data_IF_092206287339
#
_entry.id   IF_092206287339
#
_cell.length_a   1.000
_cell.length_b   1.000
_cell.length_c   1.000
_cell.angle_alpha   90.00
_cell.angle_beta   90.00
_cell.angle_gamma   90.00
#
_symmetry.space_group_name_H-M   'P 1'
#
loop_
_entity.id
_entity.type
_entity.pdbx_description
1 polymer ?
#
# COMPACT_ATOMS: atom_id res chain seq x y z
N UNK A 1 57.16 -20.51 6.32
CA UNK A 1 56.40 -18.96 5.28
C UNK A 1 55.44 -19.91 5.57
N UNK A 2 53.97 -19.83 6.48
CA UNK A 2 53.28 -20.23 6.53
C UNK A 2 52.15 -19.14 5.96
N UNK A 3 51.18 -19.82 4.62
CA UNK A 3 49.89 -19.43 4.13
C UNK A 3 48.92 -18.90 5.22
N UNK A 4 48.59 -17.84 4.87
CA UNK A 4 47.62 -17.40 5.94
C UNK A 4 46.08 -18.26 5.23
N UNK A 5 45.63 -18.87 6.09
CA UNK A 5 44.56 -19.98 5.89
C UNK A 5 43.18 -19.14 5.68
N UNK A 6 42.66 -19.08 4.80
CA UNK A 6 41.06 -18.48 4.26
C UNK A 6 40.24 -18.76 5.17
N UNK A 7 40.42 -17.63 6.29
CA UNK A 7 38.99 -17.74 7.04
C UNK A 7 38.51 -16.50 6.83
N UNK A 8 37.35 -17.32 5.96
CA UNK A 8 36.06 -16.38 5.77
C UNK A 8 35.20 -16.11 6.74
N UNK A 9 35.88 -15.63 7.86
CA UNK A 9 35.02 -15.07 8.64
C UNK A 9 34.60 -13.38 8.46
N UNK A 10 33.38 -13.32 8.21
CA UNK A 10 33.18 -12.14 7.97
C UNK A 10 33.49 -10.67 8.77
N UNK A 11 34.35 -9.52 8.25
CA UNK A 11 34.92 -8.70 8.82
C UNK A 11 33.62 -8.10 10.49
N UNK A 12 32.73 -7.94 9.62
CA UNK A 12 31.54 -7.98 10.97
C UNK A 12 31.82 -8.41 12.11
N UNK A 13 32.16 -9.57 12.04
CA UNK A 13 32.16 -10.66 13.06
C UNK A 13 33.76 -10.65 14.21
N UNK A 14 34.57 -10.40 13.54
CA UNK A 14 35.61 -9.86 14.18
C UNK A 14 36.20 -8.59 14.92
N UNK A 15 35.40 -7.89 14.43
CA UNK A 15 35.47 -6.61 15.45
C UNK A 15 34.68 -7.19 16.43
N UNK A 16 35.33 -6.22 17.37
CA UNK A 16 34.42 -6.20 18.71
C UNK A 16 33.37 -5.62 19.01
N UNK A 17 32.73 -6.45 20.32
CA UNK A 17 31.43 -6.53 20.26
C UNK A 17 30.67 -5.13 20.93
N UNK A 18 31.90 -4.25 21.59
CA UNK A 18 30.82 -2.87 21.45
C UNK A 18 31.08 -1.94 20.68
N UNK A 19 32.15 -2.30 19.40
CA UNK A 19 31.88 -1.63 18.15
C UNK A 19 30.99 -2.42 17.09
N UNK A 20 30.34 -3.40 17.29
CA UNK A 20 29.19 -3.88 16.55
C UNK A 20 28.25 -3.46 17.01
N UNK A 21 27.91 -3.14 18.96
CA UNK A 21 26.85 -2.25 18.89
C UNK A 21 26.59 -0.99 18.21
N UNK A 22 27.66 -0.48 18.21
CA UNK A 22 27.70 1.33 17.92
C UNK A 22 26.95 0.95 16.30
N UNK A 23 27.26 0.25 15.61
CA UNK A 23 27.10 -0.31 14.07
C UNK A 23 25.70 -0.47 14.13
N UNK A 24 25.05 -1.32 14.62
CA UNK A 24 23.70 -1.54 14.78
C UNK A 24 23.03 -0.50 15.27
N UNK A 25 23.30 0.39 16.22
CA UNK A 25 22.93 1.94 16.60
C UNK A 25 22.74 2.36 15.20
N UNK A 26 23.62 2.82 14.35
CA UNK A 26 23.68 3.35 13.46
C UNK A 26 22.76 3.31 12.30
N UNK A 27 22.52 1.17 11.85
CA UNK A 27 22.16 0.55 11.23
C UNK A 27 20.46 0.80 11.33
N UNK A 28 20.29 1.19 13.27
CA UNK A 28 18.67 1.33 13.43
C UNK A 28 17.93 2.31 13.40
N UNK A 29 19.26 3.58 13.24
CA UNK A 29 18.66 4.99 12.99
C UNK A 29 18.47 4.72 12.08
N UNK A 30 18.86 3.90 10.80
CA UNK A 30 18.37 4.27 9.28
C UNK A 30 16.72 4.19 9.04
N UNK A 31 16.38 5.27 8.46
CA UNK A 31 14.96 5.61 8.39
C UNK A 31 14.50 4.15 7.34
N UNK A 32 13.48 3.24 7.71
CA UNK A 32 13.19 2.42 7.60
C UNK A 32 11.38 2.64 6.62
N UNK A 33 11.77 3.27 5.51
CA UNK A 33 10.43 3.97 4.88
C UNK A 33 10.99 3.11 3.47
N UNK A 34 9.73 2.70 2.76
CA UNK A 34 9.97 1.82 1.63
C UNK A 34 8.32 2.31 0.52
N UNK A 35 8.63 3.05 -0.61
CA UNK A 35 7.50 3.34 -1.41
C UNK A 35 7.53 2.74 -2.32
N UNK A 36 6.30 1.91 -2.78
CA UNK A 36 5.86 1.16 -3.57
C UNK A 36 4.31 1.61 -4.48
N UNK A 37 5.25 1.72 -6.23
CA UNK A 37 4.20 2.26 -6.68
C UNK A 37 4.41 1.71 -8.41
N UNK A 38 3.44 2.15 -9.40
CA UNK A 38 3.98 1.38 -10.28
C UNK A 38 4.14 2.72 -11.69
N UNK A 39 4.86 3.03 -12.34
CA UNK A 39 5.48 3.86 -13.34
C UNK A 39 4.41 3.56 -14.44
N UNK A 40 4.37 4.66 -15.51
CA UNK A 40 3.92 4.16 -16.94
C UNK A 40 5.11 4.44 -17.43
N UNK A 41 5.09 3.45 -18.60
CA UNK A 41 6.73 3.35 -19.31
C UNK A 41 6.17 3.98 -20.51
N UNK A 42 6.94 5.18 -20.76
CA UNK A 42 6.91 6.32 -21.97
C UNK A 42 7.60 5.71 -23.10
N UNK A 43 7.81 4.43 -23.68
CA UNK A 43 8.28 4.12 -24.97
C UNK A 43 8.20 4.99 -26.35
N UNK A 44 8.60 5.41 -26.37
CA UNK A 44 8.79 6.72 -27.31
C UNK A 44 9.00 6.00 -29.26
N UNK A 45 10.14 4.14 -28.86
CA UNK A 45 10.37 3.47 -29.75
C UNK A 45 9.14 2.38 -29.09
N UNK A 46 8.27 1.90 -30.76
CA UNK A 46 7.98 0.20 -30.54
C UNK A 46 9.17 -0.89 -30.67
N UNK A 47 9.71 -0.75 -29.49
CA UNK A 47 9.87 -2.21 -29.33
C UNK A 47 9.20 -3.22 -28.31
N UNK A 48 9.21 -4.26 -28.87
CA UNK A 48 8.01 -5.85 -28.48
C UNK A 48 8.08 -5.30 -27.03
N UNK A 49 7.28 -5.49 -26.48
CA UNK A 49 7.17 -6.18 -24.89
C UNK A 49 7.95 -7.22 -24.87
N UNK A 50 9.08 -6.57 -23.91
CA UNK A 50 10.37 -7.55 -23.11
C UNK A 50 9.38 -8.44 -22.39
N UNK A 51 9.72 -9.96 -23.27
CA UNK A 51 8.94 -11.51 -23.15
C UNK A 51 9.65 -11.99 -21.34
N UNK A 52 10.72 -11.46 -20.77
CA UNK A 52 11.16 -11.93 -19.80
C UNK A 52 10.71 -11.06 -18.54
N UNK A 53 9.57 -10.04 -18.69
CA UNK A 53 8.51 -9.61 -17.51
C UNK A 53 8.24 -10.84 -16.32
N UNK A 54 8.46 -11.15 -15.16
CA UNK A 54 7.20 -11.06 -14.19
C UNK A 54 6.30 -10.56 -14.53
N UNK A 55 5.23 -12.04 -15.07
CA UNK A 55 3.51 -10.67 -15.24
C UNK A 55 2.91 -10.96 -13.64
N UNK A 56 2.78 -9.81 -13.59
CA UNK A 56 2.13 -9.43 -12.07
C UNK A 56 0.53 -9.17 -12.43
N UNK A 57 -0.16 -10.35 -11.83
CA UNK A 57 -1.90 -10.49 -12.18
C UNK A 57 -2.43 -9.01 -11.91
N UNK A 58 -3.36 -8.99 -12.95
CA UNK A 58 -3.67 -6.99 -12.87
C UNK A 58 -3.15 -5.81 -12.70
N UNK A 59 -1.79 -6.09 -13.32
CA UNK A 59 -0.80 -4.98 -13.57
C UNK A 59 -1.04 -4.95 -15.12
N UNK A 60 -1.26 -3.69 -16.12
CA UNK A 60 -1.02 -3.33 -17.17
C UNK A 60 0.39 -3.65 -17.95
N UNK A 61 0.48 -4.37 -18.73
CA UNK A 61 2.10 -4.16 -19.45
C UNK A 61 2.65 -2.63 -19.67
N UNK A 62 1.72 -1.70 -19.66
CA UNK A 62 1.99 -0.35 -20.08
C UNK A 62 2.65 0.30 -18.65
N UNK A 63 2.25 0.02 -17.57
CA UNK A 63 2.90 -0.01 -15.87
C UNK A 63 4.25 -1.16 -15.74
N UNK A 64 5.51 -0.69 -14.93
CA UNK A 64 6.48 -1.28 -14.67
C UNK A 64 5.93 -0.94 -13.05
N UNK A 65 6.56 -1.83 -12.37
CA UNK A 65 7.09 -1.84 -10.96
C UNK A 65 7.80 -0.87 -10.96
N UNK A 66 8.00 0.06 -9.56
CA UNK A 66 8.66 1.03 -9.03
C UNK A 66 8.66 0.88 -7.67
N UNK A 67 9.45 0.43 -6.90
CA UNK A 67 9.99 0.58 -5.59
C UNK A 67 11.39 1.31 -4.89
N UNK A 68 10.91 1.94 -4.03
CA UNK A 68 12.44 3.25 -3.33
C UNK A 68 12.22 2.86 -1.95
N UNK A 69 13.76 2.77 -1.24
CA UNK A 69 13.70 2.74 -0.19
C UNK A 69 13.84 3.52 0.83
N UNK A 70 12.37 4.78 0.43
CA UNK A 70 12.66 5.83 1.25
C UNK A 70 11.51 6.34 0.97
N UNK A 71 10.55 7.18 1.47
CA UNK A 71 9.32 7.86 1.54
C UNK A 71 9.41 8.73 0.50
N UNK A 72 8.60 8.89 -0.33
CA UNK A 72 8.74 9.58 -1.86
C UNK A 72 7.23 10.09 -2.22
N UNK A 73 6.65 11.21 -1.41
CA UNK A 73 5.83 11.78 -1.81
C UNK A 73 5.04 12.03 -3.27
N UNK A 74 6.31 12.29 -3.96
CA UNK A 74 5.62 12.53 -5.40
C UNK A 74 5.11 10.83 -6.31
N UNK A 75 5.60 10.23 -6.39
CA UNK A 75 5.35 8.76 -6.25
C UNK A 75 3.87 8.28 -6.29
N UNK A 76 3.42 9.10 -4.93
CA UNK A 76 1.86 8.74 -4.17
C UNK A 76 1.02 9.42 -4.80
N UNK A 77 1.46 10.87 -5.56
CA UNK A 77 0.56 12.16 -5.49
C UNK A 77 -0.93 11.62 -7.15
N UNK A 78 -1.55 11.91 -6.68
CA UNK A 78 -2.74 11.52 -7.74
C UNK A 78 -2.55 12.98 -8.70
N UNK A 79 -1.36 14.31 -8.87
CA UNK A 79 -1.35 15.39 -9.77
C UNK A 79 -0.72 14.77 -10.97
N UNK A 80 0.90 14.21 -10.48
CA UNK A 80 1.63 13.70 -11.13
C UNK A 80 1.48 12.27 -11.44
N UNK A 81 1.39 11.75 -12.50
CA UNK A 81 1.49 10.58 -12.64
C UNK A 81 3.11 10.30 -13.13
N UNK A 82 3.55 9.06 -12.19
CA UNK A 82 5.20 8.76 -12.21
C UNK A 82 5.59 8.52 -13.41
N UNK A 83 6.26 9.22 -14.35
CA UNK A 83 6.99 8.47 -15.34
C UNK A 83 8.34 7.93 -15.06
N UNK A 84 8.40 6.24 -15.80
CA UNK A 84 9.38 5.89 -16.10
C UNK A 84 10.47 6.44 -17.28
N UNK A 85 10.91 7.11 -17.26
CA UNK A 85 12.24 7.53 -18.24
C UNK A 85 13.18 6.56 -18.25
N UNK A 86 13.08 5.60 -18.80
CA UNK A 86 14.23 4.75 -19.25
C UNK A 86 14.87 5.42 -20.02
N UNK A 87 16.16 5.60 -20.10
CA UNK A 87 17.17 6.06 -20.29
C UNK A 87 17.89 5.18 -21.63
N UNK A 88 17.32 5.54 -23.15
CA UNK A 88 17.86 4.18 -24.04
C UNK A 88 19.27 3.90 -23.78
N UNK A 89 19.61 3.14 -23.53
CA UNK A 89 20.56 1.91 -23.19
C UNK A 89 21.31 1.58 -21.45
N UNK A 90 20.05 1.83 -20.46
CA UNK A 90 20.92 1.19 -19.37
C UNK A 90 19.96 0.20 -19.45
N UNK A 91 20.38 -0.97 -20.03
CA UNK A 91 20.32 -2.37 -20.03
C UNK A 91 20.74 -3.21 -18.10
N UNK A 92 20.40 -1.94 -17.25
CA UNK A 92 20.90 -2.16 -16.05
C UNK A 92 20.16 -2.61 -14.85
N UNK A 93 18.62 -2.36 -15.34
CA UNK A 93 17.27 -2.48 -13.74
C UNK A 93 16.90 -3.58 -13.74
N UNK A 94 16.35 -4.61 -15.22
CA UNK A 94 16.27 -5.57 -15.57
C UNK A 94 16.78 -6.96 -14.86
N UNK A 95 18.31 -6.21 -14.47
CA UNK A 95 19.13 -7.29 -13.63
C UNK A 95 18.96 -7.60 -12.12
N UNK A 96 18.62 -6.54 -11.62
CA UNK A 96 18.45 -6.12 -10.29
C UNK A 96 16.70 -6.22 -10.17
N UNK A 97 15.64 -6.47 -10.71
CA UNK A 97 14.68 -6.57 -10.19
C UNK A 97 14.39 -7.77 -8.95
N UNK A 98 15.64 -8.78 -8.51
CA UNK A 98 15.44 -9.15 -7.44
C UNK A 98 16.25 -8.62 -6.04
N UNK A 99 16.69 -7.44 -6.22
CA UNK A 99 17.34 -6.87 -4.99
C UNK A 99 16.67 -5.83 -4.91
N UNK A 100 15.80 -5.81 -3.84
CA UNK A 100 15.52 -4.79 -3.13
C UNK A 100 16.37 -4.09 -2.42
N UNK A 101 16.61 -2.86 -2.35
CA UNK A 101 17.15 -2.45 -1.07
C UNK A 101 16.61 -2.72 0.06
N UNK A 102 16.70 -4.29 0.77
CA UNK A 102 16.72 -4.34 2.32
C UNK A 102 17.07 -3.08 3.13
N UNK A 103 16.43 -2.67 3.91
CA UNK A 103 16.72 -1.37 4.98
C UNK A 103 18.20 -2.25 5.78
N UNK A 104 18.93 -1.48 5.99
CA UNK A 104 20.30 -2.28 6.39
C UNK A 104 20.12 -2.99 7.98
N UNK A 105 19.26 -2.71 8.40
CA UNK A 105 19.19 -3.44 10.17
C UNK A 105 18.12 -4.45 9.34
N UNK A 106 17.35 -4.61 8.55
CA UNK A 106 16.63 -6.07 8.65
C UNK A 106 17.21 -7.01 7.17
N UNK A 107 18.52 -6.63 6.67
CA UNK A 107 19.32 -7.08 6.21
C UNK A 107 20.26 -7.86 7.18
N UNK A 108 20.98 -7.04 8.24
CA UNK A 108 21.55 -7.69 9.10
C UNK A 108 20.93 -8.85 10.50
N UNK A 109 19.28 -8.61 10.36
CA UNK A 109 18.92 -9.18 11.09
C UNK A 109 18.92 -11.11 10.10
N UNK A 110 18.90 -10.74 9.08
CA UNK A 110 18.90 -12.13 8.42
C UNK A 110 20.19 -12.66 8.02
N UNK A 111 21.32 -12.06 8.45
CA UNK A 111 22.64 -12.30 7.97
C UNK A 111 22.87 -13.69 9.17
N UNK A 112 23.05 -13.74 10.24
CA UNK A 112 23.71 -14.72 10.99
C UNK A 112 22.62 -14.55 12.69
N UNK A 113 22.89 -15.81 13.00
CA UNK A 113 22.28 -15.77 14.22
C UNK A 113 22.57 -14.93 15.84
N UNK A 114 24.12 -14.74 15.54
CA UNK A 114 25.10 -13.78 16.69
C UNK A 114 24.18 -12.40 16.06
N UNK A 115 24.08 -11.76 15.24
CA UNK A 115 24.05 -10.95 15.06
C UNK A 115 22.85 -9.85 15.30
N UNK A 116 21.75 -11.44 14.69
CA UNK A 116 20.52 -11.34 14.91
C UNK A 116 20.45 -11.14 16.77
N UNK A 117 20.21 -12.01 17.64
CA UNK A 117 20.67 -12.15 18.69
C UNK A 117 20.71 -10.55 19.66
N UNK A 118 22.23 -10.22 19.24
CA UNK A 118 22.54 -8.83 19.62
C UNK A 118 21.84 -7.42 18.79
N UNK A 119 21.39 -7.77 18.04
CA UNK A 119 21.09 -6.52 17.36
C UNK A 119 19.04 -6.59 17.67
N UNK A 120 18.75 -7.80 17.99
CA UNK A 120 17.31 -7.76 19.06
C UNK A 120 17.68 -7.60 20.19
N UNK A 121 18.90 -7.75 20.88
CA UNK A 121 18.63 -7.02 22.35
C UNK A 121 19.27 -5.55 22.40
N UNK A 122 19.69 -5.10 21.12
CA UNK A 122 19.98 -3.73 21.39
C UNK A 122 18.93 -2.61 20.91
N UNK A 123 17.93 -3.40 19.95
CA UNK A 123 15.84 -3.20 19.65
C UNK A 123 15.40 -2.63 20.84
N UNK A 124 15.64 -3.97 22.10
CA UNK A 124 14.69 -3.93 23.14
C UNK A 124 15.32 -2.99 24.05
N UNK A 125 16.78 -3.10 24.37
CA UNK A 125 17.15 -2.04 25.31
C UNK A 125 16.62 -1.06 25.17
N UNK A 126 16.48 -0.35 24.18
CA UNK A 126 16.45 0.92 23.66
C UNK A 126 14.96 1.13 23.51
N UNK A 127 14.30 -0.03 22.79
CA UNK A 127 12.87 -0.03 22.58
C UNK A 127 12.77 1.15 21.74
N UNK A 128 13.81 0.91 20.61
CA UNK A 128 13.67 1.30 19.30
C UNK A 128 12.69 1.27 18.59
N UNK A 129 11.79 0.31 18.63
CA UNK A 129 10.82 0.23 17.58
C UNK A 129 9.32 0.99 18.24
N UNK A 130 9.25 1.89 19.51
CA UNK A 130 8.89 2.43 20.94
C UNK A 130 9.54 4.52 19.64
N UNK A 131 10.86 4.19 19.46
CA UNK A 131 11.62 5.66 18.98
C UNK A 131 11.22 5.95 17.39
N UNK A 132 11.58 5.06 16.98
CA UNK A 132 11.85 4.90 15.11
C UNK A 132 10.58 4.09 14.70
N UNK A 133 9.43 3.70 15.05
CA UNK A 133 7.97 3.24 14.82
C UNK A 133 8.63 2.19 13.52
N UNK A 134 9.85 1.45 13.07
CA UNK A 134 9.88 -0.13 12.56
C UNK A 134 9.41 0.38 11.01
N UNK A 135 9.69 -0.35 10.24
CA UNK A 135 9.33 -0.38 8.99
C UNK A 135 8.27 -0.05 8.27
N UNK A 136 8.08 1.13 7.39
CA UNK A 136 6.72 1.86 7.59
C UNK A 136 6.88 1.56 5.85
N UNK A 137 5.63 0.86 5.24
CA UNK A 137 4.97 1.03 4.02
C UNK A 137 4.44 1.78 3.19
N UNK A 138 4.80 2.51 2.39
CA UNK A 138 3.69 3.60 1.23
C UNK A 138 3.48 2.71 -0.13
N UNK A 139 2.16 2.37 -0.45
CA UNK A 139 1.79 1.86 -1.00
C UNK A 139 0.58 2.35 -2.04
N UNK A 140 0.58 2.78 -3.21
CA UNK A 140 -0.30 3.74 -4.58
C UNK A 140 -1.11 1.91 -4.38
N UNK A 141 -2.78 2.40 -4.09
CA UNK A 141 -4.30 1.95 -4.57
C UNK A 141 -4.37 2.02 -6.11
N UNK A 142 -4.88 1.25 -7.45
CA UNK A 142 -5.00 0.06 -6.99
C UNK A 142 -3.51 -0.62 -7.01
N UNK A 143 -2.34 -0.03 -7.80
CA UNK A 143 -1.57 -0.59 -8.81
C UNK A 143 0.01 -1.47 -7.93
N UNK A 144 0.25 -0.02 -6.97
CA UNK A 144 1.37 -0.49 -5.64
C UNK A 144 0.90 -1.85 -4.48
N UNK A 145 -0.73 -2.33 -4.54
CA UNK A 145 -1.25 -3.26 -3.77
C UNK A 145 -0.76 -4.70 -4.43
N UNK A 146 -0.89 -4.30 -5.85
CA UNK A 146 -0.77 -5.54 -6.63
C UNK A 146 0.89 -5.57 -6.50
N UNK A 147 2.05 -5.05 -6.76
CA UNK A 147 3.23 -5.15 -6.37
C UNK A 147 3.07 -5.87 -5.30
N UNK A 148 3.07 -5.09 -3.90
CA UNK A 148 3.36 -5.70 -2.66
C UNK A 148 3.14 -7.10 -2.61
N UNK A 149 2.16 -7.44 -3.08
CA UNK A 149 1.71 -9.34 -3.07
C UNK A 149 2.17 -10.20 -3.97
N UNK A 150 2.87 -9.72 -5.07
CA UNK A 150 3.33 -10.30 -5.74
C UNK A 150 4.46 -10.51 -5.61
N UNK A 151 5.26 -9.45 -5.56
CA UNK A 151 6.91 -9.13 -5.41
C UNK A 151 7.56 -9.01 -4.26
N UNK A 152 6.61 -8.79 -3.25
CA UNK A 152 7.62 -8.14 -1.71
C UNK A 152 6.52 -8.62 -0.89
N UNK A 153 5.91 -10.14 -1.11
CA UNK A 153 5.20 -10.63 0.03
C UNK A 153 5.73 -10.53 1.48
N UNK A 154 7.12 -10.60 2.20
CA UNK A 154 7.89 -10.77 3.17
C UNK A 154 7.94 -9.10 3.67
N UNK A 155 7.80 -7.93 3.07
CA UNK A 155 8.04 -6.64 3.58
C UNK A 155 6.81 -6.64 4.30
N UNK A 156 5.55 -7.49 4.25
CA UNK A 156 4.35 -7.12 5.05
C UNK A 156 4.22 -7.74 6.37
N UNK A 157 5.68 -9.01 7.14
CA UNK A 157 5.42 -9.50 7.61
C UNK A 157 6.45 -8.78 8.88
N UNK A 158 7.44 -7.82 8.39
CA UNK A 158 8.16 -7.30 8.92
C UNK A 158 7.97 -5.35 9.23
N UNK A 159 6.61 -4.93 8.48
CA UNK A 159 6.03 -3.98 8.62
C UNK A 159 5.46 -3.86 9.36
N UNK A 160 5.70 -2.48 10.51
CA UNK A 160 5.21 -1.61 11.71
C UNK A 160 3.55 -1.44 10.93
N UNK A 161 4.29 0.00 9.90
CA UNK A 161 3.11 0.95 9.35
C UNK A 161 2.66 0.87 8.20
N UNK A 162 1.58 0.90 7.59
CA UNK A 162 1.18 0.73 6.37
C UNK A 162 0.36 1.72 5.67
N UNK A 163 0.84 2.20 4.76
CA UNK A 163 0.16 3.19 4.13
C UNK A 163 -0.42 3.18 2.55
N UNK A 164 -1.48 3.47 2.37
CA UNK A 164 -2.40 3.37 1.32
C UNK A 164 -2.92 4.29 0.70
N UNK A 165 -2.58 5.22 -0.49
CA UNK A 165 -3.03 6.08 -0.41
C UNK A 165 -3.32 5.70 -2.42
N UNK A 166 -4.59 6.18 -2.93
CA UNK A 166 -5.06 6.02 -4.00
C UNK A 166 -5.97 6.94 -4.35
N UNK A 167 -6.93 6.25 -5.90
CA UNK A 167 -8.42 6.67 -5.64
C UNK A 167 -8.85 5.48 -6.08
N UNK A 168 -10.27 5.58 -6.01
CA UNK A 168 -11.35 4.41 -6.45
C UNK A 168 -12.29 4.90 -7.35
N UNK A 169 -12.83 4.52 -8.85
CA UNK A 169 -13.60 4.47 -9.51
C UNK A 169 -14.49 3.07 -9.37
N UNK A 170 -15.90 3.61 -9.26
CA UNK A 170 -16.80 2.70 -9.63
C UNK A 170 -16.81 2.31 -10.85
N UNK A 171 -16.22 0.68 -11.17
CA UNK A 171 -16.78 0.66 -12.92
C UNK A 171 -17.76 0.47 -13.45
N UNK A 172 -18.15 1.06 -13.92
CA UNK A 172 -19.82 0.96 -15.10
C UNK A 172 -19.92 -0.69 -14.89
N UNK A 173 -21.28 -1.13 -14.03
CA UNK A 173 -21.87 -2.37 -14.42
C UNK A 173 -21.67 -2.53 -15.87
N UNK A 174 -21.29 -3.46 -16.40
CA UNK A 174 -21.76 -3.50 -17.67
C UNK A 174 -23.81 -3.86 -17.07
N UNK A 175 -24.65 -3.45 -17.77
CA UNK A 175 -25.65 -3.82 -18.19
C UNK A 175 -26.36 -4.76 -18.34
N UNK A 176 -26.18 -5.79 -17.09
CA UNK A 176 -26.92 -7.04 -17.43
C UNK A 176 -27.86 -7.06 -17.40
N UNK A 177 -28.94 -7.44 -19.08
CA UNK A 177 -29.73 -7.44 -19.42
C UNK A 177 -30.30 -8.89 -17.85
N UNK A 178 -31.68 -8.42 -17.93
CA UNK A 178 -32.20 -9.04 -16.50
C UNK A 178 -32.86 -10.66 -17.38
N UNK A 179 -32.14 -11.54 -17.11
CA UNK A 179 -32.44 -13.15 -17.89
C UNK A 179 -32.87 -13.60 -16.22
N UNK A 180 -34.48 -13.75 -16.43
CA UNK A 180 -35.24 -14.02 -15.15
C UNK A 180 -34.74 -15.85 -14.94
N UNK A 181 -34.28 -16.67 -13.97
CA UNK A 181 -34.00 -17.98 -13.33
C UNK A 181 -34.80 -18.30 -11.50
N UNK A 182 -35.54 -18.75 -11.16
CA UNK A 182 -35.45 -19.15 -10.34
C UNK A 182 -35.24 -20.19 -9.50
N UNK A 183 -34.74 -19.65 -8.30
CA UNK A 183 -34.07 -21.10 -7.27
C UNK A 183 -32.90 -21.57 -7.15
N UNK A 184 -32.35 -21.82 -5.93
CA UNK A 184 -32.37 -22.50 -4.92
C UNK A 184 -30.91 -21.97 -3.74
N UNK A 185 -32.16 -22.18 -2.48
CA UNK A 185 -31.44 -21.77 -1.35
C UNK A 185 -29.86 -22.83 -1.03
N UNK A 186 -29.00 -21.60 -0.63
CA UNK A 186 -27.70 -22.21 -0.10
C UNK A 186 -27.48 -20.83 0.95
N UNK A 187 -27.31 -21.12 2.20
CA UNK A 187 -27.06 -20.07 3.22
C UNK A 187 -25.52 -19.75 3.62
N UNK A 188 -25.12 -18.92 2.92
CA UNK A 188 -23.67 -18.21 3.86
C UNK A 188 -24.31 -16.49 4.15
N UNK A 189 -23.66 -17.12 5.85
CA UNK A 189 -23.87 -15.66 6.97
C UNK A 189 -22.93 -14.85 6.10
N UNK A 190 -23.60 -14.14 4.97
CA UNK A 190 -23.49 -12.86 4.75
C UNK A 190 -23.41 -11.42 5.44
N UNK A 191 -22.54 -10.90 6.37
CA UNK A 191 -22.38 -9.70 7.15
C UNK A 191 -23.49 -8.67 6.35
N UNK A 192 -24.41 -8.37 6.71
CA UNK A 192 -25.35 -7.22 6.52
C UNK A 192 -25.08 -6.19 7.18
N UNK A 193 -24.37 -5.09 6.51
CA UNK A 193 -24.05 -3.76 6.84
C UNK A 193 -25.90 -2.95 6.92
N UNK A 194 -25.90 -2.38 7.81
CA UNK A 194 -26.97 -1.58 8.15
C UNK A 194 -26.93 -0.57 6.85
N UNK A 195 -28.02 -0.89 5.80
CA UNK A 195 -28.28 -0.18 4.51
C UNK A 195 -28.70 1.27 5.11
N UNK A 196 -27.97 2.03 5.13
CA UNK A 196 -28.45 3.64 5.35
C UNK A 196 -29.53 3.62 4.54
N UNK A 197 -30.87 3.77 4.09
CA UNK A 197 -31.26 4.31 2.73
C UNK A 197 -31.53 5.57 2.49
N UNK A 198 -30.74 6.02 1.32
CA UNK A 198 -31.01 7.28 0.90
C UNK A 198 -31.38 7.26 -0.61
N UNK A 199 -32.46 8.16 -0.70
CA UNK A 199 -33.11 8.12 -1.79
C UNK A 199 -32.51 8.92 -2.97
N UNK A 200 -31.71 7.60 -3.67
CA UNK A 200 -31.05 7.96 -5.40
C UNK A 200 -32.01 8.73 -6.37
N UNK A 201 -32.85 9.81 -6.48
CA UNK A 201 -33.06 10.53 -7.08
C UNK A 201 -32.46 11.67 -8.46
N UNK A 202 -31.07 11.65 -8.20
CA UNK A 202 -31.06 12.58 -9.52
C UNK A 202 -29.57 12.56 -9.81
N UNK A 203 -29.17 11.68 -10.87
CA UNK A 203 -27.89 11.25 -11.83
C UNK A 203 -27.63 12.73 -12.33
N UNK A 204 -26.87 13.86 -11.56
CA UNK A 204 -26.67 14.68 -12.03
C UNK A 204 -25.11 14.62 -13.19
N UNK A 205 -25.44 15.28 -14.23
CA UNK A 205 -24.54 15.10 -15.35
C UNK A 205 -23.19 14.97 -14.57
N UNK A 206 -22.24 14.30 -14.29
CA UNK A 206 -21.07 14.08 -14.22
C UNK A 206 -20.27 15.27 -15.33
N UNK A 207 -19.33 16.12 -14.49
CA UNK A 207 -18.40 17.14 -14.71
C UNK A 207 -17.73 16.64 -15.06
N UNK A 208 -17.50 16.34 -16.58
CA UNK A 208 -16.64 16.08 -17.61
C UNK A 208 -15.49 16.16 -17.61
N UNK A 209 -14.86 17.36 -16.81
CA UNK A 209 -13.39 18.12 -16.77
C UNK A 209 -13.10 17.12 -15.32
N UNK A 210 -13.44 17.24 -14.62
CA UNK A 210 -12.52 16.35 -13.30
C UNK A 210 -12.46 14.68 -13.76
N UNK A 211 -13.11 14.12 -14.31
CA UNK A 211 -12.99 12.61 -14.84
C UNK A 211 -11.36 12.55 -15.86
N UNK A 212 -12.06 13.69 -16.59
CA UNK A 212 -11.11 13.49 -17.58
C UNK A 212 -8.89 13.43 -17.06
N UNK A 213 -8.75 13.74 -15.87
CA UNK A 213 -7.45 14.07 -15.62
C UNK A 213 -6.78 12.65 -14.56
N UNK A 214 -8.22 12.14 -14.06
CA UNK A 214 -7.48 10.97 -13.87
C UNK A 214 -8.27 9.25 -14.59
N UNK A 215 -7.41 8.81 -14.96
CA UNK A 215 -7.73 7.65 -15.59
C UNK A 215 -8.84 6.44 -15.04
N UNK A 216 -9.47 6.18 -15.32
CA UNK A 216 -10.10 4.77 -15.06
C UNK A 216 -9.28 3.69 -14.83
N UNK A 217 -9.20 2.66 -14.33
CA UNK A 217 -8.25 1.55 -14.15
C UNK A 217 -9.02 0.47 -15.38
N UNK A 218 -7.75 -0.24 -15.75
CA UNK A 218 -8.17 -1.48 -16.89
C UNK A 218 -9.48 -2.44 -16.36
N UNK A 219 -10.39 -3.05 -16.75
CA UNK A 219 -11.31 -3.85 -16.31
C UNK A 219 -10.26 -5.23 -14.96
N UNK A 220 -9.01 -5.51 -15.77
CA UNK A 220 -8.65 -6.36 -15.24
C UNK A 220 -8.12 -6.13 -13.74
N UNK A 221 -7.31 -4.98 -14.05
CA UNK A 221 -6.84 -4.19 -12.09
C UNK A 221 -7.88 -3.86 -11.55
N UNK A 222 -9.32 -3.54 -12.09
CA UNK A 222 -10.17 -3.43 -11.24
C UNK A 222 -11.02 -5.02 -10.53
N UNK A 223 -10.76 -5.87 -11.08
CA UNK A 223 -11.08 -7.43 -10.84
C UNK A 223 -9.77 -7.50 -9.83
N UNK A 224 -8.70 -7.42 -9.95
CA UNK A 224 -8.05 -8.47 -9.00
C UNK A 224 -7.51 -7.16 -7.87
N UNK A 225 -7.37 -5.98 -8.08
CA UNK A 225 -7.15 -5.05 -6.82
C UNK A 225 -8.09 -5.25 -5.71
N UNK A 226 -9.24 -5.10 -5.61
CA UNK A 226 -10.39 -5.11 -4.44
C UNK A 226 -9.76 -6.63 -3.47
N UNK A 227 -9.47 -7.80 -4.69
CA UNK A 227 -9.19 -9.35 -3.82
C UNK A 227 -7.99 -8.81 -3.08
N UNK A 228 -7.24 -8.56 -4.05
CA UNK A 228 -5.67 -8.57 -2.98
C UNK A 228 -5.75 -8.29 -2.21
N UNK A 229 -6.46 -6.51 -1.68
CA UNK A 229 -6.54 -5.91 -0.86
C UNK A 229 -6.70 -6.16 0.33
N UNK A 230 -8.11 -7.14 -0.36
CA UNK A 230 -8.70 -7.80 1.14
C UNK A 230 -7.36 -8.37 1.73
N UNK A 231 -7.10 -9.62 0.59
CA UNK A 231 -6.16 -10.70 1.42
C UNK A 231 -4.64 -9.90 2.29
N UNK A 232 -4.39 -8.31 2.24
CA UNK A 232 -3.55 -7.85 2.49
C UNK A 232 -4.33 -7.41 3.78
N UNK A 233 -5.39 -6.71 3.80
CA UNK A 233 -6.10 -6.39 5.04
C UNK A 233 -6.26 -7.65 6.36
N UNK A 234 -6.41 -8.89 5.86
CA UNK A 234 -6.70 -9.93 6.27
C UNK A 234 -5.21 -10.04 6.92
N UNK A 235 -3.96 -10.15 6.14
CA UNK A 235 -2.46 -10.31 6.71
C UNK A 235 -2.33 -9.64 7.71
N UNK A 236 -2.80 -8.13 7.61
CA UNK A 236 -2.31 -6.94 8.69
C UNK A 236 -3.04 -7.13 9.94
N UNK A 237 -4.44 -7.22 9.53
CA UNK A 237 -5.13 -7.46 10.78
C UNK A 237 -5.55 -9.16 11.45
N UNK A 238 -4.73 -9.96 10.80
CA UNK A 238 -5.06 -11.44 11.32
C UNK A 238 -5.42 -11.44 12.89
N UNK A 239 -6.02 -12.61 12.88
CA UNK A 239 -6.87 -13.36 14.48
C UNK A 239 -5.84 -12.97 15.83
N UNK A 240 -4.60 -13.25 14.81
CA UNK A 240 -3.63 -13.29 15.87
C UNK A 240 -2.86 -12.06 15.29
N UNK A 241 -2.30 -10.93 16.72
CA UNK A 241 -2.33 -9.68 16.51
C UNK A 241 -0.30 -10.08 15.74
N UNK A 242 0.10 -9.72 14.38
CA UNK A 242 1.04 -9.75 13.80
C UNK A 242 2.04 -8.63 14.59
N UNK A 243 3.18 -8.37 13.75
CA UNK A 243 4.36 -7.01 13.79
C UNK A 243 3.44 -5.42 13.54
N UNK A 244 2.54 -5.78 13.00
CA UNK A 244 1.85 -4.36 12.51
C UNK A 244 1.21 -3.66 13.71
N UNK A 245 1.19 -2.07 13.71
CA UNK A 245 0.68 -1.71 14.65
C UNK A 245 -0.29 -0.39 14.29
N UNK A 246 0.04 -0.21 12.90
CA UNK A 246 -0.99 0.94 12.33
C UNK A 246 -1.03 0.63 10.75
N UNK A 247 -2.53 0.26 10.11
CA UNK A 247 -2.76 0.92 8.69
C UNK A 247 -3.12 2.33 8.65
N UNK A 248 -2.76 3.00 7.91
CA UNK A 248 -3.51 4.44 7.12
C UNK A 248 -3.90 4.55 5.57
N UNK A 249 -4.93 4.54 5.52
CA UNK A 249 -5.77 4.68 4.17
C UNK A 249 -6.24 5.83 3.89
N UNK A 250 -5.82 6.56 2.39
CA UNK A 250 -7.01 7.51 2.29
C UNK A 250 -6.34 7.54 0.51
N UNK A 251 -8.23 7.63 0.95
CA UNK A 251 -8.96 7.09 -0.63
C UNK A 251 -9.84 8.41 -1.30
N UNK A 252 -9.09 8.63 -3.07
CA UNK A 252 -9.63 9.55 -3.37
C UNK A 252 -10.89 9.26 -4.34
N UNK A 253 -12.61 9.58 -4.45
CA UNK A 253 -13.31 8.69 -4.71
C UNK A 253 -14.01 10.25 -5.83
N UNK A 254 -13.40 10.15 -7.31
CA UNK A 254 -13.86 11.20 -8.16
C UNK A 254 -15.27 11.62 -8.32
N UNK A 255 -15.82 12.59 -8.24
CA UNK A 255 -17.20 12.95 -8.38
C UNK A 255 -18.01 13.00 -7.29
N UNK A 256 -19.05 13.92 -7.19
CA UNK A 256 -20.22 14.34 -6.15
C UNK A 256 -21.28 13.56 -5.08
N UNK A 257 -21.32 11.75 -5.31
CA UNK A 257 -22.10 12.02 -4.60
C UNK A 257 -21.58 11.14 -3.40
N UNK A 258 -21.40 11.51 -2.02
CA UNK A 258 -21.16 10.63 -1.04
C UNK A 258 -21.39 9.52 -1.02
N UNK A 259 -22.29 9.08 -1.78
CA UNK A 259 -22.95 7.54 -1.54
C UNK A 259 -21.77 6.47 -2.49
N UNK A 260 -21.19 6.75 -3.26
CA UNK A 260 -19.85 6.64 -4.07
C UNK A 260 -19.25 5.74 -2.95
N UNK A 261 -18.74 6.09 -2.01
CA UNK A 261 -18.20 5.46 -0.75
C UNK A 261 -18.06 4.16 -0.33
N UNK A 262 -19.86 4.09 -0.45
CA UNK A 262 -20.54 2.89 0.20
C UNK A 262 -21.23 2.10 -0.38
N UNK A 263 -21.63 2.83 -1.68
CA UNK A 263 -22.44 1.89 -2.39
C UNK A 263 -21.98 0.74 -3.13
N UNK A 264 -20.75 0.72 -3.11
CA UNK A 264 -19.77 -0.65 -3.23
C UNK A 264 -19.22 -1.72 -2.88
N UNK A 265 -19.74 -2.89 -2.75
CA UNK A 265 -19.46 -3.78 -1.85
C UNK A 265 -17.83 -4.21 -2.15
N UNK A 266 -17.67 -4.02 -3.69
CA UNK A 266 -16.42 -4.40 -4.22
C UNK A 266 -15.04 -2.78 -3.96
N UNK A 267 -15.58 -1.95 -3.20
CA UNK A 267 -14.91 -0.88 -2.82
C UNK A 267 -13.86 -1.06 -1.88
N UNK A 268 -12.62 -0.14 -2.30
CA UNK A 268 -11.59 -0.37 -1.17
C UNK A 268 -12.22 -0.42 0.34
N UNK A 269 -12.73 0.85 0.77
CA UNK A 269 -13.36 1.06 1.91
C UNK A 269 -14.30 0.02 2.30
N UNK A 270 -15.59 -0.33 1.90
CA UNK A 270 -15.60 -2.02 2.09
C UNK A 270 -15.25 -2.65 2.33
N UNK A 271 -14.20 -3.11 1.30
CA UNK A 271 -13.02 -4.25 1.21
C UNK A 271 -11.97 -4.17 2.84
N UNK A 272 -11.74 -2.75 2.60
CA UNK A 272 -10.80 -2.94 4.66
C UNK A 272 -11.60 -3.20 5.60
N UNK A 273 -13.18 -2.61 5.87
CA UNK A 273 -14.07 -3.13 6.94
C UNK A 273 -14.30 -3.87 7.08
N UNK A 274 -14.80 -4.80 5.74
CA UNK A 274 -15.08 -6.33 6.25
C UNK A 274 -14.45 -7.23 6.30
N UNK A 275 -12.60 -6.79 6.67
CA UNK A 275 -11.69 -7.66 6.29
C UNK A 275 -11.23 -7.86 8.02
N UNK A 276 -10.77 -6.02 8.12
CA UNK A 276 -10.79 -5.87 9.64
C UNK A 276 -11.82 -7.12 10.79
N UNK A 277 -10.89 -7.68 11.51
CA UNK A 277 -10.87 -8.55 12.91
C UNK A 277 -10.88 -8.01 13.79
N UNK A 278 -10.95 -6.68 13.97
CA UNK A 278 -11.17 -6.26 15.64
C UNK A 278 -10.08 -5.00 15.24
N UNK A 279 -10.04 -3.83 16.20
CA UNK A 279 -9.09 -2.76 16.46
C UNK A 279 -10.24 -1.34 16.42
N UNK A 280 -8.85 -0.36 16.67
CA UNK A 280 -9.85 0.89 16.38
C UNK A 280 -9.79 1.49 15.92
N UNK A 281 -10.34 1.75 15.10
CA UNK A 281 -10.93 2.64 13.31
C UNK A 281 -11.46 3.60 13.41
N UNK A 282 -10.70 4.71 13.37
CA UNK A 282 -10.96 6.21 12.83
C UNK A 282 -10.94 6.25 11.56
N UNK A 283 -12.51 7.36 10.74
CA UNK A 283 -12.65 7.11 9.80
C UNK A 283 -12.75 9.02 9.84
N UNK A 284 -12.28 9.56 8.84
CA UNK A 284 -12.69 11.03 8.44
C UNK A 284 -13.17 11.09 7.19
N UNK A 285 -14.18 11.66 7.01
CA UNK A 285 -15.03 11.92 4.99
C UNK A 285 -14.69 13.28 5.15
N UNK A 286 -13.95 13.55 4.07
CA UNK A 286 -14.25 14.60 3.58
C UNK A 286 -14.87 15.04 2.19
N UNK A 287 -15.68 15.78 2.23
CA UNK A 287 -16.69 16.09 0.99
C UNK A 287 -16.38 17.09 0.97
N UNK A 288 -16.38 17.37 -1.23
CA UNK A 288 -15.96 18.30 -1.78
C UNK A 288 -16.80 18.64 -2.99
N UNK A 289 -16.51 19.50 -3.62
CA UNK A 289 -16.93 19.77 -5.18
C UNK A 289 -16.31 18.84 -6.23
N UNK A 290 -15.38 18.41 -6.23
CA UNK A 290 -14.36 17.81 -7.28
C UNK A 290 -14.39 16.28 -6.55
N UNK A 291 -15.04 15.81 -5.82
CA UNK A 291 -14.59 14.47 -5.11
C UNK A 291 -14.72 14.26 -3.71
N UNK A 292 -15.13 12.97 -2.85
CA UNK A 292 -14.87 12.66 -1.72
C UNK A 292 -13.73 12.21 -1.51
N UNK A 293 -12.66 12.85 -0.41
CA UNK A 293 -12.03 11.90 0.35
C UNK A 293 -12.56 11.46 1.37
N UNK A 294 -11.21 9.88 1.72
CA UNK A 294 -12.06 9.16 2.81
C UNK A 294 -10.43 8.86 3.28
N UNK A 295 -10.22 9.10 4.57
CA UNK A 295 -9.04 8.83 5.50
C UNK A 295 -9.50 7.83 6.54
N UNK A 296 -8.87 6.69 6.64
CA UNK A 296 -9.22 5.79 7.73
C UNK A 296 -7.98 5.31 8.27
N UNK A 297 -7.70 5.22 9.91
CA UNK A 297 -6.60 4.82 10.63
C UNK A 297 -6.92 3.53 11.09
N UNK A 298 -6.52 2.57 10.91
CA UNK A 298 -6.85 1.23 11.84
C UNK A 298 -5.61 0.65 12.33
N UNK A 299 -6.16 0.83 14.00
CA UNK A 299 -5.17 0.00 14.76
C UNK A 299 -5.55 -1.56 15.13
N UNK A 300 -4.83 -2.28 15.14
CA UNK A 300 -5.03 -3.54 15.67
C UNK A 300 -5.06 -3.93 16.90
N UNK A 301 -6.91 -4.24 17.54
CA UNK A 301 -6.62 -4.61 18.61
C UNK A 301 -7.84 -5.54 19.03
N UNK A 302 -7.28 -6.92 19.53
CA UNK A 302 -7.76 -8.27 18.95
C UNK A 302 -8.67 -8.27 20.44
N UNK A 303 -9.45 -7.40 21.03
CA UNK A 303 -10.11 -7.38 22.17
C UNK A 303 -11.68 -6.87 21.68
N UNK A 304 -11.67 -5.54 21.11
CA UNK A 304 -12.07 -4.17 20.88
C UNK A 304 -12.44 -4.01 19.62
N UNK A 305 -13.76 -3.66 19.09
CA UNK A 305 -13.84 -3.20 17.92
C UNK A 305 -15.09 -1.40 17.94
N UNK A 306 -13.65 -0.68 17.41
CA UNK A 306 -14.29 0.47 18.13
C UNK A 306 -14.46 1.37 16.65
N UNK A 307 -15.28 2.12 15.93
CA UNK A 307 -15.38 2.94 14.96
C UNK A 307 -15.47 4.09 15.20
N UNK A 308 -14.71 5.42 15.30
CA UNK A 308 -14.96 6.42 14.86
C UNK A 308 -15.31 7.84 13.55
N UNK A 309 -16.31 8.34 13.36
CA UNK A 309 -16.39 8.70 11.96
C UNK A 309 -16.78 10.26 12.54
N UNK A 310 -15.88 10.99 11.98
CA UNK A 310 -15.48 12.60 11.40
C UNK A 310 -15.90 12.90 10.34
N UNK A 311 -16.64 14.35 10.07
CA UNK A 311 -16.36 14.74 8.81
C UNK A 311 -15.82 16.06 8.54
N UNK A 312 -15.30 16.22 7.22
CA UNK A 312 -14.30 17.59 7.36
C UNK A 312 -15.24 17.97 5.58
N UNK A 313 -14.70 19.04 5.37
CA UNK A 313 -14.34 19.73 4.23
C UNK A 313 -13.49 19.55 3.10
N UNK A 314 -13.61 19.10 2.06
CA UNK A 314 -12.31 18.57 1.13
C UNK A 314 -11.86 20.40 0.33
N UNK A 315 -10.79 20.31 0.09
CA UNK A 315 -10.70 21.83 -0.59
C UNK A 315 -11.66 21.81 -2.06
N UNK A 316 -11.26 23.07 -2.25
CA UNK A 316 -12.44 23.65 -3.45
C UNK A 316 -12.30 23.59 -4.80
N UNK A 317 -10.74 22.87 -4.96
CA UNK A 317 -9.56 22.42 -6.06
C UNK A 317 -9.09 21.41 -6.34
N UNK A 318 -8.86 21.10 -7.62
CA UNK A 318 -8.48 19.30 -8.28
C UNK A 318 -7.22 19.14 -7.01
N UNK A 319 -6.30 19.77 -7.09
CA UNK A 319 -5.42 19.66 -6.76
C UNK A 319 -5.05 19.59 -5.22
N UNK A 320 -6.42 20.28 -4.14
CA UNK A 320 -6.42 20.10 -2.89
C UNK A 320 -6.79 18.62 -2.54
N UNK A 321 -7.83 18.64 -3.77
CA UNK A 321 -8.28 16.85 -3.64
C UNK A 321 -7.51 16.02 -3.96
N UNK A 322 -6.53 16.30 -4.41
CA UNK A 322 -5.90 15.29 -5.48
C UNK A 322 -4.55 15.19 -3.94
N UNK A 323 -3.71 16.55 -3.70
CA UNK A 323 -2.66 16.21 -2.27
C UNK A 323 -3.34 15.57 -1.16
N UNK A 324 -4.94 15.52 -1.03
CA UNK A 324 -5.62 14.91 0.21
C UNK A 324 -5.23 13.48 0.22
N UNK A 325 -4.90 12.65 -0.87
CA UNK A 325 -4.40 11.21 -0.44
C UNK A 325 -2.76 11.11 -0.15
N UNK A 326 -2.32 12.09 -0.21
CA UNK A 326 -0.84 12.23 0.70
C UNK A 326 -1.72 12.96 2.17
N UNK A 327 -0.42 11.99 3.28
CA UNK A 327 -0.87 12.22 4.60
C UNK A 327 -0.45 13.43 5.09
N UNK A 328 -0.29 14.61 5.89
CA UNK A 328 0.02 15.70 6.27
C UNK A 328 1.56 15.30 7.03
N UNK A 329 1.03 14.39 7.80
CA UNK A 329 2.27 13.63 8.68
C UNK A 329 3.18 12.45 8.45
N UNK A 330 3.04 12.24 7.10
CA UNK A 330 3.61 10.89 6.57
C UNK A 330 5.17 11.25 6.41
N UNK A 331 6.07 10.78 6.46
CA UNK A 331 5.92 9.50 7.30
C UNK A 331 5.86 10.24 9.12
N UNK A 332 5.63 9.21 10.04
CA UNK A 332 5.56 10.03 11.36
C UNK A 332 6.60 9.47 11.93
N UNK A 333 7.23 10.36 12.28
CA UNK A 333 8.79 10.27 13.00
C UNK A 333 8.51 9.88 14.24
#
# INVERSE_FOLDING_TARGET
MVMPSSSDDGFLLTIPTELRLEIYKYCLAEPTAITITAAQVTTSSKKTPDVSRREIPGLPREYNPLVRSYYDPSLLSLAESPYANFPNGATDLQSKCDQLPYPTSLALLQSCRLINSELRGEREKWNFDKLMGGLSLFVTYPFGVLILKEVYPQLLQQAKNVYISGYYYKSPKPEQTEETEHGIMGEAKVFRFARVGFNSSRASRLDTNFTRKIAAFPTDTAIHAPKVLCQLICTIFAPKPGSIQKLEARFLYPGESYSSIWSDDKGPVASIFGNICGGNIDTEVARGRHGNAIYLVAKPDPNRRAVRTSWAQLGNTFDEAAGSVIGPHWPEV
#
